data_IF_458005369506
#
_entry.id   IF_458005369506
#
_cell.length_a   1.000
_cell.length_b   1.000
_cell.length_c   1.000
_cell.angle_alpha   90.00
_cell.angle_beta   90.00
_cell.angle_gamma   90.00
#
_symmetry.space_group_name_H-M   'P 1'
#
loop_
_entity.id
_entity.type
_entity.pdbx_description
1 polymer ?
#
# COMPACT_ATOMS: atom_id res chain seq x y z
N UNK A 1 -3.10 60.76 2.94
CA UNK A 1 -2.06 59.64 2.85
C UNK A 1 -1.88 59.07 4.18
N UNK A 2 -2.02 58.08 4.12
CA UNK A 2 -1.48 56.85 3.99
C UNK A 2 -2.32 55.62 3.82
N UNK A 3 -2.07 54.02 3.22
CA UNK A 3 -2.72 53.37 2.74
C UNK A 3 -3.04 52.23 4.00
N UNK A 4 -4.04 51.05 4.28
CA UNK A 4 -4.53 50.39 2.97
C UNK A 4 -3.83 48.79 3.40
N UNK A 5 -4.53 47.47 4.17
CA UNK A 5 -4.52 46.38 3.67
C UNK A 5 -3.59 45.51 4.63
N UNK A 6 -3.94 44.79 5.82
CA UNK A 6 -3.94 43.45 5.80
C UNK A 6 -5.06 42.59 6.58
N UNK A 7 -6.22 42.12 6.20
CA UNK A 7 -7.08 41.38 6.21
C UNK A 7 -7.50 40.30 5.38
N UNK A 8 -6.37 39.68 4.58
CA UNK A 8 -7.04 38.75 3.47
C UNK A 8 -6.26 36.78 3.61
N UNK A 9 -5.08 36.89 4.62
CA UNK A 9 -4.68 36.05 4.51
C UNK A 9 -5.20 34.61 5.66
N UNK A 10 -5.83 34.69 6.50
CA UNK A 10 -6.65 33.67 7.19
C UNK A 10 -7.33 32.33 7.01
N UNK A 11 -8.37 33.30 5.71
CA UNK A 11 -9.35 32.60 5.22
C UNK A 11 -9.01 31.28 4.10
N UNK A 12 -7.60 31.99 2.87
CA UNK A 12 -7.31 31.21 2.16
C UNK A 12 -6.29 30.16 2.74
N UNK A 13 -5.92 30.05 3.68
CA UNK A 13 -4.96 29.08 4.99
C UNK A 13 -5.56 27.99 5.13
N UNK A 14 -6.87 28.17 5.49
CA UNK A 14 -7.42 27.28 6.63
C UNK A 14 -8.07 26.02 5.39
N UNK A 15 -8.54 26.56 3.94
CA UNK A 15 -9.03 26.14 2.66
C UNK A 15 -7.93 25.72 1.98
N UNK A 16 -7.29 25.80 1.87
CA UNK A 16 -5.57 25.09 1.68
C UNK A 16 -5.76 24.02 2.02
N UNK A 17 -5.36 23.87 3.66
CA UNK A 17 -5.13 22.99 4.16
C UNK A 17 -6.47 21.61 4.20
N UNK A 18 -7.79 22.38 4.02
CA UNK A 18 -8.70 20.98 3.85
C UNK A 18 -9.00 20.45 2.40
N UNK A 19 -8.25 21.26 1.22
CA UNK A 19 -8.40 21.00 -0.27
C UNK A 19 -7.05 20.09 -0.63
N UNK A 20 -6.27 20.04 0.21
CA UNK A 20 -4.58 18.82 -0.20
C UNK A 20 -5.44 18.08 0.79
N UNK A 21 -5.80 17.95 1.92
CA UNK A 21 -6.27 16.50 2.30
C UNK A 21 -7.61 16.10 2.15
N UNK A 22 -8.30 16.34 1.36
CA UNK A 22 -9.57 15.75 -0.02
C UNK A 22 -8.74 15.38 -0.65
N UNK A 23 -8.03 15.89 -1.45
CA UNK A 23 -7.30 15.85 -2.64
C UNK A 23 -6.12 14.13 -2.55
N UNK A 24 -5.36 14.06 -1.11
CA UNK A 24 -5.13 12.64 -0.59
C UNK A 24 -5.72 11.75 -0.35
N UNK A 25 -7.24 11.95 0.27
CA UNK A 25 -7.87 10.63 0.68
C UNK A 25 -8.81 10.70 -0.75
N UNK A 26 -9.14 11.41 -1.67
CA UNK A 26 -9.04 11.02 -2.73
C UNK A 26 -8.43 10.06 -3.72
N UNK A 27 -6.90 10.17 -3.62
CA UNK A 27 -5.92 9.67 -4.31
C UNK A 27 -5.90 8.31 -3.70
N UNK A 28 -5.84 8.22 -2.22
CA UNK A 28 -5.83 6.67 -1.77
C UNK A 28 -7.29 6.02 -1.69
N UNK A 29 -8.62 6.94 -1.79
CA UNK A 29 -9.66 5.79 -2.37
C UNK A 29 -9.73 5.42 -3.88
N UNK A 30 -8.99 6.21 -4.69
CA UNK A 30 -8.91 5.85 -6.13
C UNK A 30 -7.47 4.84 -5.91
N UNK A 31 -6.90 4.67 -5.64
CA UNK A 31 -5.48 3.83 -5.49
C UNK A 31 -6.07 2.59 -4.46
N UNK A 32 -6.61 2.14 -3.49
CA UNK A 32 -7.31 1.55 -3.03
C UNK A 32 -8.67 0.56 -3.73
N UNK A 33 -9.61 1.46 -4.43
CA UNK A 33 -10.23 0.80 -5.72
C UNK A 33 -9.51 0.03 -6.58
N UNK A 34 -8.58 1.14 -7.66
CA UNK A 34 -8.12 0.13 -8.37
C UNK A 34 -6.91 -0.81 -8.04
N UNK A 35 -6.85 -0.99 -6.33
CA UNK A 35 -6.02 -2.42 -6.33
C UNK A 35 -7.21 -3.70 -5.76
N UNK A 36 -8.44 -3.21 -5.41
CA UNK A 36 -9.28 -3.68 -5.08
C UNK A 36 -10.33 -4.76 -6.20
N UNK A 37 -9.97 -3.92 -7.13
CA UNK A 37 -10.93 -4.10 -8.56
C UNK A 37 -10.67 -5.18 -9.35
N UNK A 38 -11.53 -6.11 -8.91
CA UNK A 38 -11.06 -7.21 -9.91
C UNK A 38 -10.35 -8.53 -9.34
N UNK A 39 -9.96 -8.33 -8.16
CA UNK A 39 -9.15 -8.74 -6.99
C UNK A 39 -9.02 -10.32 -6.74
N UNK A 40 -10.46 -10.78 -6.92
CA UNK A 40 -10.74 -12.56 -7.18
C UNK A 40 -11.32 -13.03 -8.34
N UNK A 41 -11.22 -12.31 -9.31
CA UNK A 41 -11.05 -12.60 -10.64
C UNK A 41 -10.26 -13.97 -10.88
N UNK A 42 -9.22 -13.88 -11.05
CA UNK A 42 -8.13 -14.37 -11.21
C UNK A 42 -7.65 -15.80 -10.17
N UNK A 43 -7.39 -16.98 -10.81
CA UNK A 43 -7.50 -18.12 -10.07
C UNK A 43 -5.67 -18.15 -9.46
N UNK A 44 -5.47 -18.74 -8.67
CA UNK A 44 -3.95 -18.25 -7.98
C UNK A 44 -3.23 -18.72 -8.95
N UNK A 45 -2.10 -18.04 -9.43
CA UNK A 45 -1.17 -18.75 -10.52
C UNK A 45 0.17 -19.65 -9.61
N UNK A 46 1.09 -20.14 -10.22
CA UNK A 46 1.87 -21.05 -9.69
C UNK A 46 2.71 -20.20 -8.18
N UNK A 47 3.18 -19.28 -8.44
CA UNK A 47 3.77 -18.25 -7.62
C UNK A 47 3.42 -18.15 -6.32
N UNK A 48 1.77 -17.33 -6.22
CA UNK A 48 0.90 -17.22 -5.33
C UNK A 48 0.90 -18.77 -4.66
N UNK A 49 0.60 -19.64 -5.24
CA UNK A 49 0.15 -20.89 -4.85
C UNK A 49 1.12 -21.51 -3.69
N UNK A 50 2.74 -21.47 -4.47
CA UNK A 50 3.63 -21.96 -3.97
C UNK A 50 3.74 -20.81 -2.17
N UNK A 51 3.24 -19.35 -2.37
CA UNK A 51 3.12 -18.92 -1.16
C UNK A 51 2.18 -19.41 0.32
N UNK A 52 0.60 -19.15 -0.29
CA UNK A 52 -0.14 -19.84 0.37
C UNK A 52 0.33 -21.00 0.97
N UNK A 53 0.93 -22.34 0.25
CA UNK A 53 1.30 -23.27 0.78
C UNK A 53 2.44 -23.22 1.87
N UNK A 54 3.30 -22.52 2.09
CA UNK A 54 4.13 -22.27 2.88
C UNK A 54 3.44 -21.40 4.30
N UNK A 55 2.75 -20.67 3.90
CA UNK A 55 2.16 -20.07 4.90
C UNK A 55 1.07 -21.02 6.09
N UNK A 56 0.68 -21.96 5.10
CA UNK A 56 -0.08 -22.60 5.33
C UNK A 56 0.53 -23.81 6.33
N UNK A 57 1.92 -24.12 6.22
CA UNK A 57 3.09 -25.26 6.80
C UNK A 57 2.86 -24.98 8.54
N UNK A 58 1.81 -23.56 8.93
CA UNK A 58 1.53 -23.59 10.45
C UNK A 58 2.48 -23.14 11.04
N UNK A 59 2.95 -23.08 12.32
CA UNK A 59 3.83 -22.35 13.32
C UNK A 59 4.87 -21.91 12.85
N UNK A 60 5.49 -20.78 13.36
CA UNK A 60 6.25 -19.94 12.89
C UNK A 60 7.95 -20.95 12.90
N UNK A 61 7.97 -21.96 13.26
CA UNK A 61 8.92 -23.17 13.40
C UNK A 61 8.72 -23.82 11.67
N UNK A 62 7.33 -24.26 11.86
CA UNK A 62 7.34 -25.19 10.82
C UNK A 62 7.26 -24.38 9.04
N UNK A 63 6.96 -23.14 9.02
CA UNK A 63 7.14 -21.88 8.17
C UNK A 63 8.77 -21.79 7.81
N UNK A 64 9.36 -21.58 8.88
CA UNK A 64 11.15 -21.35 8.84
C UNK A 64 11.42 -23.15 7.70
N UNK A 65 10.61 -24.09 8.46
CA UNK A 65 11.80 -25.12 7.95
C UNK A 65 10.95 -25.41 6.68
N UNK A 66 10.06 -25.07 6.45
CA UNK A 66 9.68 -25.03 4.72
C UNK A 66 10.25 -23.74 3.87
N UNK A 67 11.17 -22.85 4.40
CA UNK A 67 11.70 -21.82 3.74
C UNK A 67 13.25 -22.51 3.46
N UNK A 68 13.62 -23.39 4.06
CA UNK A 68 15.04 -24.05 4.06
C UNK A 68 15.43 -24.08 2.56
N UNK A 69 16.47 -23.28 2.30
CA UNK A 69 16.99 -23.46 1.07
C UNK A 69 15.96 -22.60 0.16
N UNK A 70 14.93 -21.52 0.25
CA UNK A 70 14.21 -20.62 0.14
C UNK A 70 15.42 -19.29 -0.35
N UNK A 71 15.18 -18.60 -1.44
CA UNK A 71 15.90 -17.74 -1.57
C UNK A 71 15.17 -15.93 -1.16
N UNK A 72 13.76 -16.12 -0.87
CA UNK A 72 12.58 -14.83 -0.38
C UNK A 72 12.78 -14.83 1.27
N UNK A 73 12.46 -14.16 1.94
CA UNK A 73 12.47 -13.60 3.19
C UNK A 73 11.36 -14.08 3.98
N UNK A 74 11.37 -14.69 5.05
CA UNK A 74 10.76 -15.45 6.10
C UNK A 74 9.20 -14.86 6.45
N UNK A 75 9.83 -13.58 6.44
CA UNK A 75 8.63 -12.41 7.40
C UNK A 75 7.54 -12.32 6.58
N UNK A 76 7.38 -12.36 5.46
CA UNK A 76 6.58 -12.29 4.68
C UNK A 76 5.37 -13.63 4.60
N UNK A 77 6.17 -14.66 4.73
CA UNK A 77 5.08 -15.75 4.75
C UNK A 77 4.55 -16.14 6.12
N UNK A 78 5.41 -15.76 7.62
CA UNK A 78 4.54 -15.25 9.19
C UNK A 78 3.88 -14.35 9.24
N UNK A 79 3.87 -13.14 8.17
CA UNK A 79 2.59 -12.19 8.41
C UNK A 79 1.40 -13.01 7.55
N UNK A 80 1.30 -13.33 6.13
CA UNK A 80 0.53 -14.02 5.47
C UNK A 80 0.24 -15.05 6.15
N UNK A 81 0.79 -16.20 7.42
CA UNK A 81 0.30 -17.04 8.33
C UNK A 81 -0.57 -16.39 9.31
N UNK A 82 -0.61 -15.39 9.57
CA UNK A 82 -1.21 -14.85 10.62
C UNK A 82 -2.15 -14.67 9.82
N UNK A 83 -2.44 -13.29 8.57
CA UNK A 83 -3.45 -13.17 7.96
C UNK A 83 -4.14 -13.61 7.44
N UNK A 84 -3.88 -15.28 6.95
CA UNK A 84 -5.12 -16.04 6.51
C UNK A 84 -5.71 -16.42 7.53
N UNK A 85 -5.49 -16.90 8.99
CA UNK A 85 -6.07 -17.01 10.08
C UNK A 85 -7.66 -16.24 9.92
N UNK A 86 -7.29 -14.82 9.74
CA UNK A 86 -8.47 -14.08 9.98
C UNK A 86 -9.29 -13.76 8.92
N UNK A 87 -8.46 -13.56 7.71
CA UNK A 87 -9.09 -13.50 5.95
C UNK A 87 -9.18 -14.55 5.22
N UNK A 88 -8.73 -15.67 5.42
CA UNK A 88 -9.02 -17.59 4.66
C UNK A 88 -7.67 -16.97 3.60
N UNK A 89 -8.07 -18.24 3.04
CA UNK A 89 -6.78 -18.84 1.83
C UNK A 89 -7.67 -18.48 0.35
N UNK A 90 -9.04 -18.03 0.41
CA UNK A 90 -9.63 -17.42 -0.67
C UNK A 90 -8.51 -16.30 -1.74
N UNK A 91 -8.59 -16.24 -3.02
CA UNK A 91 -8.14 -15.39 -2.96
C UNK A 91 -8.02 -13.84 -2.93
N UNK A 92 -9.15 -13.44 -2.90
CA UNK A 92 -9.80 -12.10 -2.24
C UNK A 92 -8.61 -11.88 -0.90
N UNK A 93 -9.15 -12.96 0.14
CA UNK A 93 -8.80 -12.70 1.84
C UNK A 93 -7.18 -12.81 1.48
N UNK A 94 -6.56 -13.53 0.81
CA UNK A 94 -4.59 -13.19 1.21
C UNK A 94 -4.33 -12.41 -0.37
N UNK A 95 -4.87 -11.98 -1.34
CA UNK A 95 -4.43 -11.05 -1.59
C UNK A 95 -4.40 -9.65 -0.83
N UNK A 96 -5.78 -8.98 -0.42
CA UNK A 96 -6.11 -8.16 0.27
C UNK A 96 -4.65 -7.63 1.51
N UNK A 97 -3.98 -8.33 1.70
CA UNK A 97 -2.92 -8.29 2.58
C UNK A 97 -2.38 -7.04 1.53
N UNK A 98 -1.79 -7.57 0.16
CA UNK A 98 -1.00 -7.45 -0.54
C UNK A 98 -1.71 -5.09 -0.53
N UNK A 99 -3.12 -5.60 -1.10
CA UNK A 99 -3.80 -4.53 -1.39
C UNK A 99 -4.08 -3.28 0.21
N UNK A 100 -3.81 -3.42 1.24
CA UNK A 100 -3.39 -2.96 2.53
C UNK A 100 -1.93 -2.36 2.26
N UNK A 101 -0.76 -3.54 1.83
CA UNK A 101 0.74 -3.04 1.92
C UNK A 101 0.62 -2.14 0.71
N UNK A 102 0.27 -2.34 -0.37
CA UNK A 102 0.17 -0.96 -1.50
C UNK A 102 -0.41 0.22 -1.40
N UNK A 103 -1.07 0.09 -0.40
CA UNK A 103 -2.10 1.46 -0.38
C UNK A 103 -1.74 2.23 0.74
N UNK A 104 -0.77 1.25 1.82
CA UNK A 104 0.08 1.62 2.64
C UNK A 104 1.42 2.64 2.10
N UNK A 105 2.04 2.12 0.97
CA UNK A 105 3.22 2.69 0.61
C UNK A 105 2.83 4.01 -0.19
N UNK A 106 1.64 4.26 -0.75
CA UNK A 106 1.43 5.73 -1.61
C UNK A 106 0.68 6.74 0.60
N UNK A 107 0.77 6.01 1.30
CA UNK A 107 0.77 7.33 2.32
C UNK A 107 1.82 7.06 2.80
N UNK A 108 2.90 6.33 3.05
CA UNK A 108 3.86 6.58 3.73
C UNK A 108 4.93 7.22 2.60
N UNK A 109 4.76 6.95 1.29
CA UNK A 109 5.58 7.83 0.46
C UNK A 109 5.05 9.49 0.68
N UNK A 110 3.46 9.53 1.15
CA UNK A 110 3.24 11.02 1.20
C UNK A 110 4.11 11.42 2.63
N UNK A 111 3.88 10.71 3.83
CA UNK A 111 4.04 11.03 4.97
C UNK A 111 5.43 11.49 4.94
N UNK A 112 6.25 10.64 4.07
CA UNK A 112 7.91 10.70 4.51
C UNK A 112 8.64 12.18 3.40
N UNK A 113 7.65 12.26 1.82
CA UNK A 113 7.88 13.33 1.61
C UNK A 113 7.51 14.90 2.21
N UNK A 114 6.57 14.49 3.38
CA UNK A 114 6.33 15.76 4.06
C UNK A 114 7.36 15.78 5.21
N UNK A 115 7.97 14.80 5.85
CA UNK A 115 9.07 14.53 6.72
C UNK A 115 10.54 15.45 5.78
N UNK A 116 11.03 15.06 4.77
CA UNK A 116 11.99 15.74 4.05
C UNK A 116 11.40 17.13 3.41
N UNK A 117 9.98 18.03 4.11
CA UNK A 117 9.77 18.80 3.63
C UNK A 117 9.80 19.70 2.72
N UNK A 118 9.37 18.73 1.20
CA UNK A 118 9.26 18.97 0.16
C UNK A 118 7.71 19.37 -0.29
N UNK A 119 8.05 20.00 -1.20
CA UNK A 119 6.83 20.71 -1.73
C UNK A 119 5.53 19.87 -2.01
N UNK A 120 4.15 20.36 -1.23
CA UNK A 120 3.11 19.56 -1.27
C UNK A 120 2.72 18.99 -2.36
N UNK A 121 2.58 19.89 -3.64
CA UNK A 121 2.26 19.55 -4.95
C UNK A 121 3.07 18.37 -5.60
N UNK A 122 4.91 18.30 -4.92
CA UNK A 122 5.60 17.54 -5.31
C UNK A 122 5.10 16.01 -4.94
N UNK A 123 5.02 16.07 -3.61
CA UNK A 123 3.96 14.39 -2.79
C UNK A 123 2.98 14.22 -3.29
N UNK A 124 1.96 15.16 -3.99
CA UNK A 124 1.00 14.59 -4.49
C UNK A 124 0.93 13.92 -5.91
N UNK A 125 1.99 14.74 -6.56
CA UNK A 125 1.81 14.40 -7.91
C UNK A 125 2.97 12.83 -7.56
N UNK A 126 3.69 12.78 -6.98
CA UNK A 126 4.69 11.62 -6.19
C UNK A 126 3.38 10.31 -6.10
N UNK A 127 2.86 10.48 -5.24
CA UNK A 127 1.97 9.83 -4.41
C UNK A 127 0.21 9.46 -6.05
N UNK A 128 0.07 10.20 -6.52
CA UNK A 128 -0.78 10.19 -7.93
C UNK A 128 -0.15 9.17 -8.78
N UNK A 129 0.62 9.29 -8.79
CA UNK A 129 1.82 8.53 -10.40
C UNK A 129 2.12 7.03 -9.23
N UNK A 130 1.94 6.68 -7.88
CA UNK A 130 2.68 5.62 -7.79
C UNK A 130 1.07 4.95 -7.79
N UNK A 131 -0.43 5.39 -7.34
CA UNK A 131 -1.53 5.44 -7.15
C UNK A 131 -1.97 4.34 -9.08
N UNK A 132 -1.57 5.42 -9.18
CA UNK A 132 -2.38 4.60 -10.92
C UNK A 132 -1.02 4.09 -11.54
N UNK A 133 0.18 3.64 -11.21
CA UNK A 133 1.45 2.76 -11.75
C UNK A 133 0.46 1.36 -11.90
N UNK A 134 0.93 0.78 -13.48
CA UNK A 134 -0.21 -0.44 -13.65
C UNK A 134 1.10 -1.64 -12.58
N UNK A 135 2.22 -1.22 -12.63
CA UNK A 135 3.63 -2.41 -12.08
C UNK A 135 2.97 -2.49 -10.63
N UNK A 136 2.45 -0.82 -9.87
CA UNK A 136 2.39 -1.24 -8.28
C UNK A 136 0.53 -1.70 -8.23
N UNK A 137 -0.06 -1.69 -9.15
CA UNK A 137 -1.51 -1.95 -9.06
C UNK A 137 -0.92 -4.15 -9.16
N UNK A 138 -0.56 -4.02 -9.96
CA UNK A 138 -0.27 -5.95 -10.76
C UNK A 138 0.65 -6.35 -9.49
N UNK A 139 1.33 -5.60 -8.76
CA UNK A 139 2.47 -6.15 -7.10
C UNK A 139 1.69 -6.08 -5.97
N UNK A 140 0.41 -5.44 -6.08
CA UNK A 140 -1.07 -5.13 -4.98
C UNK A 140 -1.93 -6.11 -4.83
N UNK A 141 -1.77 -6.81 -6.30
CA UNK A 141 -3.12 -7.99 -6.20
C UNK A 141 -2.59 -9.28 -6.37
N UNK A 142 -1.10 -9.40 -5.52
CA UNK A 142 -0.75 -10.77 -6.00
C UNK A 142 -0.33 -11.24 -4.53
N UNK A 143 -0.95 -12.19 -3.86
CA UNK A 143 -0.69 -13.27 -2.45
C UNK A 143 0.87 -13.24 -2.38
N UNK A 144 2.13 -12.16 -2.84
CA UNK A 144 3.27 -12.59 -3.01
C UNK A 144 3.91 -10.80 -2.20
N UNK A 145 5.46 -11.19 -1.87
CA UNK A 145 6.20 -10.24 -0.72
C UNK A 145 6.25 -8.80 -1.26
N UNK A 146 6.06 -8.79 -3.23
CA UNK A 146 6.38 -7.43 -3.61
C UNK A 146 5.63 -6.47 -2.94
N UNK A 147 4.34 -6.27 -2.59
CA UNK A 147 3.38 -4.96 -2.20
C UNK A 147 4.30 -4.96 -0.54
N UNK A 148 4.75 -5.83 -0.02
CA UNK A 148 5.17 -5.68 1.23
C UNK A 148 6.49 -5.28 1.43
N UNK A 149 7.57 -5.52 0.58
CA UNK A 149 9.12 -4.94 0.18
C UNK A 149 8.82 -3.25 -0.43
N UNK A 150 7.45 -3.04 -1.01
CA UNK A 150 7.60 -1.83 -1.69
C UNK A 150 7.37 -0.72 -0.17
N UNK A 151 6.17 -1.47 0.64
CA UNK A 151 5.77 -0.75 1.47
C UNK A 151 6.80 -0.31 2.73
N UNK A 152 7.44 -1.03 3.27
CA UNK A 152 9.01 -1.17 4.06
C UNK A 152 9.92 -0.46 3.67
N UNK A 153 9.81 -0.50 2.38
CA UNK A 153 11.36 0.10 1.25
C UNK A 153 10.70 1.34 1.44
N UNK A 154 9.49 2.24 1.00
CA UNK A 154 9.31 3.80 1.13
C UNK A 154 9.25 4.31 2.49
#
# INVERSE_FOLDING_TARGET
>A
MTEKHASGDACSTFFFFNRNRMVLLLILLLAFWLRVFALSQESYWFDEVHSIQKAQAGGVRAIWEALRGDVHPPFYFWLLSWWLQWFGAGEFGARFLSVLCGVGSIAALYAWGRELHLPRRACLIAIFLLAISPHAIWYSQQARMYALLVFLGV
#
